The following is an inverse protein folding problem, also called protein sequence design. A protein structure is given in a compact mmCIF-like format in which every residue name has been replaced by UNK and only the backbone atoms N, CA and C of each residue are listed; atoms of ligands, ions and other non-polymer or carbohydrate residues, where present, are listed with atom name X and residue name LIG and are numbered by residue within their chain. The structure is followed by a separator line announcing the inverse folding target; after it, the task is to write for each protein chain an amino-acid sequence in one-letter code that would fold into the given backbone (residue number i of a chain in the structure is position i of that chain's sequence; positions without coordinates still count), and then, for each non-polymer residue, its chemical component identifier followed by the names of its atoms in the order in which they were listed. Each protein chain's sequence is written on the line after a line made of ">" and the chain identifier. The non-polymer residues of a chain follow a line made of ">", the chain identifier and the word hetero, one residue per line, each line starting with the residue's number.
data_IF_333393719610
#
_entry.id   IF_333393719610
#
_cell.length_a   1.000
_cell.length_b   1.000
_cell.length_c   1.000
_cell.angle_alpha   90.00
_cell.angle_beta   90.00
_cell.angle_gamma   90.00
#
_symmetry.space_group_name_H-M   'P 1'
#
loop_
_entity.id
_entity.type
_entity.pdbx_description
1 polymer ?
#
# COMPACT_ATOMS: atom_id res chain seq x y z
N UNK A 1 64.88 -64.66 -35.77
CA UNK A 1 64.89 -63.31 -36.92
C UNK A 1 63.27 -62.90 -36.81
N UNK A 2 62.89 -62.23 -36.01
CA UNK A 2 61.51 -61.00 -36.14
C UNK A 2 61.66 -59.88 -36.00
N UNK A 3 61.47 -59.07 -37.54
CA UNK A 3 61.75 -57.30 -37.47
C UNK A 3 60.60 -57.09 -36.53
N UNK A 4 60.52 -55.93 -35.32
CA UNK A 4 59.74 -55.68 -34.77
C UNK A 4 59.27 -54.23 -35.04
N UNK A 5 58.49 -53.45 -36.00
CA UNK A 5 58.24 -52.24 -35.89
C UNK A 5 57.65 -51.36 -35.12
N UNK A 6 58.47 -50.25 -34.69
CA UNK A 6 58.30 -49.31 -34.13
C UNK A 6 56.97 -47.87 -34.87
N UNK A 7 56.02 -48.19 -34.42
CA UNK A 7 55.16 -47.15 -34.86
C UNK A 7 55.12 -45.97 -34.09
N UNK A 8 55.59 -45.13 -34.54
CA UNK A 8 55.54 -43.37 -33.69
C UNK A 8 54.52 -42.55 -33.88
N UNK A 9 53.63 -42.65 -32.84
CA UNK A 9 52.25 -42.25 -32.45
C UNK A 9 53.02 -40.62 -32.26
N UNK A 10 52.63 -39.06 -32.92
CA UNK A 10 52.87 -38.12 -32.65
C UNK A 10 51.51 -37.75 -31.77
N UNK A 11 51.67 -37.28 -31.15
CA UNK A 11 50.77 -36.41 -30.14
C UNK A 11 50.48 -34.80 -30.68
N UNK A 12 49.91 -34.57 -31.24
CA UNK A 12 49.39 -33.23 -31.66
C UNK A 12 48.72 -33.10 -29.98
N UNK A 13 49.42 -31.94 -29.54
CA UNK A 13 49.08 -30.69 -28.25
C UNK A 13 48.50 -29.71 -28.88
N UNK A 14 46.84 -30.02 -29.14
CA UNK A 14 45.91 -29.15 -29.28
C UNK A 14 46.05 -28.03 -28.48
N UNK A 15 46.45 -26.88 -28.03
CA UNK A 15 46.26 -25.42 -27.24
C UNK A 15 45.02 -25.17 -27.61
N UNK A 16 43.88 -25.71 -26.27
CA UNK A 16 42.40 -24.99 -26.12
C UNK A 16 42.72 -23.59 -25.35
N UNK A 17 42.76 -22.01 -26.03
CA UNK A 17 42.52 -21.01 -25.73
C UNK A 17 41.06 -21.15 -25.00
N UNK A 18 40.87 -21.30 -23.63
CA UNK A 18 39.99 -20.95 -22.67
C UNK A 18 39.71 -19.82 -22.90
N UNK A 19 38.67 -19.22 -23.90
CA UNK A 19 38.27 -17.57 -23.95
C UNK A 19 37.10 -16.98 -22.42
N UNK A 20 37.89 -17.01 -21.46
CA UNK A 20 37.68 -15.73 -20.53
C UNK A 20 36.07 -15.67 -20.96
N UNK A 21 35.07 -16.38 -20.31
CA UNK A 21 33.76 -15.43 -20.04
C UNK A 21 33.86 -14.72 -19.26
N UNK A 22 33.59 -13.37 -19.52
CA UNK A 22 33.18 -12.18 -18.56
C UNK A 22 32.08 -12.85 -17.75
N UNK A 23 32.33 -12.90 -16.56
CA UNK A 23 31.35 -13.61 -15.66
C UNK A 23 30.59 -11.86 -15.29
N UNK A 24 29.51 -11.14 -15.96
CA UNK A 24 29.18 -10.14 -15.92
C UNK A 24 28.53 -10.63 -14.58
N UNK A 25 28.53 -9.59 -13.20
CA UNK A 25 28.59 -9.45 -12.13
C UNK A 25 27.25 -8.54 -12.73
N UNK A 26 26.07 -9.71 -12.55
CA UNK A 26 24.36 -9.61 -12.59
C UNK A 26 24.28 -8.40 -10.91
N UNK A 27 24.77 -7.31 -10.78
CA UNK A 27 24.35 -6.31 -9.64
C UNK A 27 22.65 -6.83 -9.96
N UNK A 28 22.03 -7.14 -8.53
CA UNK A 28 20.98 -7.46 -8.83
C UNK A 28 20.07 -6.28 -9.26
N UNK A 29 19.72 -5.68 -10.19
CA UNK A 29 18.68 -4.34 -10.43
C UNK A 29 18.29 -4.24 -9.40
N UNK A 30 17.83 -3.24 -8.36
CA UNK A 30 17.20 -2.75 -7.51
C UNK A 30 15.82 -2.82 -7.85
N UNK A 31 15.10 -3.54 -7.52
CA UNK A 31 13.79 -3.34 -8.03
C UNK A 31 12.67 -1.88 -7.48
N UNK A 32 13.47 -1.24 -8.54
CA UNK A 32 13.15 0.28 -8.32
C UNK A 32 11.64 0.34 -8.39
N UNK A 33 10.88 0.64 -6.92
CA UNK A 33 9.92 0.33 -7.04
C UNK A 33 8.98 1.82 -7.11
N UNK A 34 8.26 1.90 -8.13
CA UNK A 34 7.20 2.53 -9.04
C UNK A 34 6.38 2.70 -8.92
N UNK A 35 5.07 3.73 -8.50
CA UNK A 35 3.95 4.15 -8.73
C UNK A 35 3.20 3.37 -10.26
N UNK A 36 4.06 3.25 -11.17
CA UNK A 36 3.43 2.29 -12.10
C UNK A 36 2.48 1.33 -12.42
N UNK A 37 2.69 0.47 -11.00
CA UNK A 37 1.80 -0.93 -10.83
C UNK A 37 -0.16 -0.18 -10.84
N UNK A 38 0.28 1.13 -10.50
CA UNK A 38 -1.25 1.55 -10.32
C UNK A 38 -1.75 1.86 -11.23
N UNK A 39 -1.16 1.60 -13.20
CA UNK A 39 -1.77 1.98 -14.07
C UNK A 39 -1.94 0.63 -15.02
N UNK A 40 -2.91 -0.17 -13.88
CA UNK A 40 -3.33 -1.30 -14.50
C UNK A 40 -4.28 -0.96 -15.53
N UNK A 41 -4.73 -2.05 -16.69
CA UNK A 41 -6.51 -1.84 -17.72
C UNK A 41 -7.70 -1.34 -16.64
N UNK A 42 -7.84 -2.12 -15.26
CA UNK A 42 -8.85 -1.54 -14.61
C UNK A 42 -8.62 -0.74 -13.80
N UNK A 43 -9.44 0.56 -13.31
CA UNK A 43 -8.87 1.25 -11.50
C UNK A 43 -8.77 0.17 -10.60
N UNK A 44 -8.37 0.42 -9.85
CA UNK A 44 -8.19 -0.49 -8.16
C UNK A 44 -9.44 0.17 -7.65
N UNK A 45 -9.74 -0.96 -6.64
CA UNK A 45 -10.65 -0.15 -5.44
C UNK A 45 -9.88 -0.40 -4.35
N UNK A 46 -9.68 0.30 -3.18
CA UNK A 46 -8.83 0.28 -1.89
C UNK A 46 -9.96 0.18 -0.66
N UNK A 47 -10.19 -0.66 0.00
CA UNK A 47 -11.41 -0.52 1.17
C UNK A 47 -11.00 0.70 2.01
N UNK A 48 -11.66 1.45 2.16
CA UNK A 48 -11.37 2.62 3.37
C UNK A 48 -11.14 1.90 4.95
N UNK A 49 -10.19 2.09 5.59
CA UNK A 49 -10.07 1.48 7.23
C UNK A 49 -10.28 -0.06 7.08
N UNK A 50 -9.97 -0.65 5.65
CA UNK A 50 -9.52 -1.97 5.52
C UNK A 50 -11.22 -3.09 5.50
N UNK A 51 -12.36 -2.05 5.35
CA UNK A 51 -13.54 -2.29 4.77
C UNK A 51 -14.91 -1.72 5.63
N UNK A 52 -14.73 -0.75 5.95
CA UNK A 52 -15.68 0.03 6.38
C UNK A 52 -17.12 -0.49 6.52
N UNK A 53 -18.64 -0.47 6.96
CA UNK A 53 -19.97 -0.71 6.77
C UNK A 53 -20.24 -2.11 6.24
N UNK A 54 -19.45 -3.06 7.22
CA UNK A 54 -19.64 -4.46 6.53
C UNK A 54 -20.20 -5.03 7.76
N UNK A 55 -21.47 -5.96 7.80
CA UNK A 55 -21.89 -6.50 9.10
C UNK A 55 -20.97 -7.39 9.49
N UNK A 56 -20.27 -7.88 11.00
CA UNK A 56 -19.87 -8.26 11.19
C UNK A 56 -18.07 -8.53 10.98
N UNK A 57 -18.08 -7.45 9.97
CA UNK A 57 -16.24 -6.89 9.62
C UNK A 57 -16.24 -5.86 10.08
N UNK A 58 -15.07 -5.92 11.02
CA UNK A 58 -14.80 -4.60 11.82
C UNK A 58 -13.81 -3.70 10.94
N UNK A 59 -13.98 -2.40 10.52
CA UNK A 59 -12.85 -1.55 9.98
C UNK A 59 -11.21 -1.44 11.12
N UNK A 60 -10.37 -1.83 10.39
CA UNK A 60 -9.38 -2.09 10.40
C UNK A 60 -8.75 -3.33 11.32
N UNK A 61 -9.16 -4.25 10.89
CA UNK A 61 -9.52 -5.71 11.17
C UNK A 61 -8.76 -6.50 10.19
N UNK A 62 -7.93 -7.40 10.24
CA UNK A 62 -7.19 -8.47 9.54
C UNK A 62 -8.62 -9.13 8.80
N UNK A 63 -9.33 -10.31 9.86
CA UNK A 63 -10.45 -10.44 9.57
C UNK A 63 -10.84 -10.45 8.51
N UNK A 64 -10.89 -8.81 8.29
CA UNK A 64 -12.15 -8.21 7.31
C UNK A 64 -11.04 -7.72 6.09
N UNK A 65 -9.90 -7.76 6.40
CA UNK A 65 -8.96 -8.04 4.93
C UNK A 65 -9.20 -9.34 3.97
N UNK A 66 -9.02 -10.10 5.00
CA UNK A 66 -9.04 -11.41 4.86
C UNK A 66 -10.57 -11.69 3.94
N UNK A 67 -11.60 -11.57 4.36
CA UNK A 67 -13.12 -11.83 3.90
C UNK A 67 -12.96 -10.73 2.59
N UNK A 68 -12.70 -9.74 2.41
CA UNK A 68 -12.32 -8.47 0.74
C UNK A 68 -11.32 -9.45 0.18
N UNK A 69 -10.47 -9.89 0.67
CA UNK A 69 -9.29 -10.76 -0.13
C UNK A 69 -9.61 -11.32 -0.89
N UNK A 70 -10.67 -12.86 -0.38
CA UNK A 70 -11.33 -13.57 -0.65
C UNK A 70 -12.26 -13.02 -1.58
N UNK A 71 -12.94 -12.00 -1.84
CA UNK A 71 -13.62 -11.17 -2.41
C UNK A 71 -13.22 -10.50 -3.96
N UNK A 72 -11.76 -10.81 -4.05
CA UNK A 72 -11.31 -9.72 -5.12
C UNK A 72 -10.87 -8.63 -4.64
N UNK A 73 -10.73 -8.20 -3.42
CA UNK A 73 -10.42 -6.80 -3.13
C UNK A 73 -9.06 -7.15 -2.32
N UNK A 74 -7.89 -6.57 -3.21
CA UNK A 74 -6.60 -6.40 -2.88
C UNK A 74 -6.06 -4.79 -2.20
N UNK A 75 -6.06 -4.27 -2.08
CA UNK A 75 -5.96 -2.88 -1.68
C UNK A 75 -6.65 -2.39 -0.83
N UNK A 76 -6.02 -2.01 0.36
CA UNK A 76 -7.13 -1.20 1.49
C UNK A 76 -6.00 -0.46 2.33
N UNK A 77 -6.79 0.82 2.82
CA UNK A 77 -6.42 1.58 3.76
C UNK A 77 -7.13 1.30 5.29
N UNK A 78 -5.72 1.75 6.06
CA UNK A 78 -5.33 1.22 7.70
C UNK A 78 -4.81 2.30 8.44
N UNK A 79 -5.68 2.75 9.19
CA UNK A 79 -5.24 3.93 10.43
C UNK A 79 -4.03 3.09 11.41
N UNK A 80 -2.90 3.59 11.88
CA UNK A 80 -1.43 2.75 12.64
C UNK A 80 -1.71 3.91 14.05
N UNK A 81 -1.74 3.15 14.89
CA UNK A 81 -1.50 4.05 16.12
C UNK A 81 -0.39 2.93 16.85
N UNK A 82 0.14 3.63 18.29
CA UNK A 82 1.26 3.16 18.83
C UNK A 82 0.85 2.64 20.16
N UNK A 83 0.91 1.84 20.92
CA UNK A 83 0.35 0.84 22.43
C UNK A 83 1.97 2.01 23.02
N UNK A 84 1.30 1.77 24.39
CA UNK A 84 2.55 2.30 25.54
C UNK A 84 3.73 1.70 25.04
N UNK A 85 3.53 0.44 25.20
CA UNK A 85 5.13 -0.74 24.86
C UNK A 85 5.18 -0.79 23.49
N UNK A 86 5.22 0.22 22.74
CA UNK A 86 5.76 0.86 21.39
C UNK A 86 5.44 -0.06 20.45
N UNK A 87 4.34 -1.09 20.29
CA UNK A 87 3.87 -2.42 19.60
C UNK A 87 2.83 -1.27 18.55
N UNK A 88 3.10 -1.18 17.48
CA UNK A 88 2.40 -0.41 16.38
C UNK A 88 1.09 -1.70 16.20
N UNK A 89 -0.36 -0.62 16.22
CA UNK A 89 -1.44 -1.51 15.69
C UNK A 89 -2.42 -1.09 14.98
N UNK A 90 -4.08 -1.34 14.39
CA UNK A 90 -4.54 -0.78 14.07
C UNK A 90 -5.58 -0.02 14.77
N UNK A 91 -6.21 1.01 14.56
CA UNK A 91 -7.32 1.84 15.06
C UNK A 91 -7.68 2.76 14.17
N UNK A 92 -8.61 3.48 13.85
CA UNK A 92 -9.11 4.84 13.63
C UNK A 92 -9.16 5.51 15.04
N UNK A 93 -9.92 5.51 15.75
CA UNK A 93 -9.89 6.37 16.85
C UNK A 93 -9.21 6.30 17.88
N UNK A 94 -8.85 7.71 18.83
CA UNK A 94 -8.10 7.62 19.69
C UNK A 94 -8.46 7.14 20.93
N UNK A 95 -9.29 6.37 21.17
CA UNK A 95 -10.17 6.51 22.50
C UNK A 95 -11.28 4.61 21.93
N UNK A 96 -11.32 3.81 22.19
CA UNK A 96 -11.85 2.60 22.31
C UNK A 96 -13.57 2.76 23.05
N UNK A 97 -14.67 2.34 22.27
CA UNK A 97 -16.00 2.10 22.75
C UNK A 97 -16.58 1.87 21.19
N UNK A 98 -16.25 2.94 20.32
CA UNK A 98 -17.01 2.98 18.83
C UNK A 98 -16.59 1.51 18.05
N UNK A 99 -15.16 1.15 18.26
CA UNK A 99 -14.80 0.40 17.54
C UNK A 99 -14.52 -1.14 17.82
N UNK A 100 -14.40 -0.89 19.57
CA UNK A 100 -13.98 -2.12 20.08
C UNK A 100 -14.51 -2.07 21.15
N UNK A 101 -14.80 -2.85 22.48
CA UNK A 101 -15.03 -3.01 23.94
C UNK A 101 -13.86 -2.30 24.69
N UNK A 102 -14.43 -1.96 25.70
CA UNK A 102 -13.36 -1.47 26.72
C UNK A 102 -13.61 0.01 26.48
N UNK A 103 -12.82 1.03 27.53
CA UNK A 103 -12.92 2.56 27.58
C UNK A 103 -11.21 2.81 27.76
N UNK A 104 -11.23 3.67 27.31
CA UNK A 104 -9.29 4.89 27.72
C UNK A 104 -9.07 4.71 26.58
N UNK A 105 -8.07 5.54 26.24
CA UNK A 105 -7.52 6.21 25.08
C UNK A 105 -6.25 5.01 24.63
N UNK A 106 -6.39 5.11 23.51
CA UNK A 106 -5.50 3.42 23.01
C UNK A 106 -4.01 3.82 23.05
N UNK A 107 -3.85 5.01 22.49
CA UNK A 107 -1.96 5.41 22.72
C UNK A 107 -1.77 5.62 24.27
N UNK A 108 -2.62 5.22 25.45
CA UNK A 108 -2.42 4.91 26.73
C UNK A 108 -2.30 3.59 27.58
N UNK A 109 -2.64 3.08 26.47
CA UNK A 109 -2.59 1.45 27.03
C UNK A 109 -1.81 0.49 26.49
N UNK A 110 -1.42 -0.40 27.49
CA UNK A 110 -0.51 -1.51 26.90
C UNK A 110 -0.74 -2.44 25.72
N UNK A 111 -0.19 -3.08 25.36
CA UNK A 111 -0.47 -4.04 23.91
C UNK A 111 -1.45 -4.93 24.57
N UNK A 112 -0.64 -5.72 25.87
CA UNK A 112 -1.60 -6.76 26.53
C UNK A 112 -3.22 -6.37 26.75
N UNK A 113 -3.15 -5.01 27.53
CA UNK A 113 -4.82 -4.44 27.41
C UNK A 113 -5.74 -4.44 26.08
N UNK A 114 -4.97 -3.68 25.05
CA UNK A 114 -5.77 -3.62 24.13
C UNK A 114 -6.14 -5.12 23.51
N UNK A 115 -4.64 -5.74 23.46
CA UNK A 115 -5.45 -7.39 22.64
C UNK A 115 -6.32 -8.07 23.47
N UNK A 116 -6.59 -7.74 24.70
CA UNK A 116 -8.26 -8.40 25.57
C UNK A 116 -9.22 -7.79 24.56
N UNK A 117 -9.21 -6.98 24.56
CA UNK A 117 -10.85 -6.33 23.38
C UNK A 117 -11.19 -6.97 22.43
N UNK A 118 -12.49 -6.39 22.52
CA UNK A 118 -12.93 -7.29 20.62
C UNK A 118 -13.13 -5.97 20.32
N UNK A 119 -13.15 -6.00 18.59
CA UNK A 119 -13.65 -5.49 17.78
C UNK A 119 -15.45 -5.46 17.44
N UNK A 120 -15.90 -4.19 17.30
CA UNK A 120 -17.21 -4.36 17.19
C UNK A 120 -17.41 -3.74 15.27
N UNK A 121 -18.37 -3.95 14.81
CA UNK A 121 -18.75 -3.75 13.62
C UNK A 121 -19.42 -2.42 13.63
N UNK A 122 -19.14 -1.66 12.31
CA UNK A 122 -20.16 -0.77 12.23
C UNK A 122 -21.43 -0.37 13.05
N UNK A 123 -21.76 -1.33 13.10
CA UNK A 123 -23.51 -1.57 13.72
C UNK A 123 -23.56 -1.88 15.24
N UNK A 124 -22.15 -1.77 15.57
CA UNK A 124 -22.06 -2.00 17.21
C UNK A 124 -21.87 -3.34 17.46
N UNK A 125 -22.20 -4.11 16.96
CA UNK A 125 -21.58 -5.42 17.03
C UNK A 125 -21.03 -6.03 17.43
N UNK A 126 -20.56 -6.25 19.03
CA UNK A 126 -19.36 -7.24 19.08
C UNK A 126 -18.69 -8.52 17.78
N UNK A 127 -17.43 -8.68 18.17
CA UNK A 127 -16.92 -9.56 17.02
C UNK A 127 -16.12 -10.78 17.66
N UNK A 128 -15.51 -11.55 17.62
CA UNK A 128 -14.29 -12.33 18.28
C UNK A 128 -13.37 -12.10 17.55
N UNK A 129 -12.83 -10.85 17.07
CA UNK A 129 -11.41 -10.53 16.22
C UNK A 129 -11.32 -9.00 17.44
N UNK A 130 -9.94 -9.40 17.63
CA UNK A 130 -9.00 -8.09 18.55
C UNK A 130 -8.13 -7.00 17.42
N UNK A 131 -7.89 -6.40 18.47
CA UNK A 131 -7.09 -5.37 17.48
C UNK A 131 -5.78 -5.69 16.69
N UNK A 132 -6.10 -5.76 16.01
CA UNK A 132 -4.39 -6.63 14.97
C UNK A 132 -3.34 -5.86 14.90
N UNK A 133 -2.24 -6.35 15.57
CA UNK A 133 -0.70 -5.58 15.51
C UNK A 133 -0.42 -5.18 13.72
N UNK A 134 0.36 -4.56 13.46
CA UNK A 134 0.68 -4.18 12.14
C UNK A 134 1.91 -5.43 11.25
N UNK A 135 2.40 -5.61 12.78
CA UNK A 135 3.19 -6.82 12.03
C UNK A 135 2.64 -8.02 11.65
N UNK A 136 1.39 -8.28 11.88
CA UNK A 136 0.39 -9.74 11.59
C UNK A 136 -0.15 -9.06 10.39
N UNK A 137 -0.67 -8.19 10.08
CA UNK A 137 -1.40 -7.40 8.96
C UNK A 137 -0.63 -7.45 7.54
N UNK A 138 0.92 -6.51 7.72
CA UNK A 138 1.73 -7.14 6.71
C UNK A 138 2.12 -8.09 6.74
N UNK A 139 2.75 -9.12 7.51
CA UNK A 139 2.79 -10.28 7.22
C UNK A 139 2.33 -11.55 6.44
N UNK A 140 0.76 -10.75 6.58
CA UNK A 140 -0.38 -11.88 5.95
C UNK A 140 -0.71 -11.02 4.49
N UNK A 141 -0.43 -9.89 4.59
CA UNK A 141 -0.48 -9.15 3.49
C UNK A 141 0.53 -9.63 1.89
N UNK A 142 1.94 -9.59 2.88
CA UNK A 142 2.58 -9.97 2.08
C UNK A 142 3.07 -11.27 1.00
N UNK A 143 2.27 -12.49 2.06
CA UNK A 143 1.88 -13.55 1.53
C UNK A 143 0.76 -13.95 0.61
N UNK A 144 -0.42 -12.78 1.02
CA UNK A 144 -1.35 -12.75 -0.45
C UNK A 144 -1.53 -11.96 -1.13
N UNK A 145 -0.65 -10.62 -1.22
CA UNK A 145 -0.35 -10.21 -2.77
C UNK A 145 -0.87 -8.61 -2.51
N UNK A 146 -1.69 -8.75 -1.02
CA UNK A 146 -2.25 -7.41 -0.57
C UNK A 146 -1.80 -5.90 -0.41
N UNK A 147 -1.81 -5.12 -1.05
CA UNK A 147 -1.37 -3.39 -0.90
C UNK A 147 -2.40 -2.79 0.59
N UNK A 148 -1.48 -1.69 0.84
CA UNK A 148 -1.68 -1.40 1.94
C UNK A 148 -1.40 0.41 1.80
N UNK A 149 -2.10 1.14 2.29
CA UNK A 149 -1.96 2.68 2.11
C UNK A 149 -2.21 2.70 3.80
N UNK A 150 -0.80 3.15 4.25
CA UNK A 150 -0.70 3.39 5.52
C UNK A 150 -1.07 5.16 6.10
N UNK A 151 -2.42 4.70 6.71
CA UNK A 151 -2.51 6.37 7.81
C UNK A 151 -1.76 6.54 8.97
N UNK A 152 -1.16 7.66 9.34
CA UNK A 152 -0.11 7.83 10.39
C UNK A 152 -0.99 8.63 11.79
N UNK A 153 -1.64 7.87 12.63
CA UNK A 153 -1.79 9.02 13.78
C UNK A 153 -1.11 9.73 14.32
N UNK A 154 -1.68 10.63 14.69
CA UNK A 154 -0.96 11.68 15.63
C UNK A 154 0.23 11.21 16.27
N UNK A 155 1.76 11.41 16.17
CA UNK A 155 2.71 10.98 17.66
C UNK A 155 3.15 9.71 16.58
N UNK A 156 3.00 9.19 16.03
CA UNK A 156 3.60 7.65 14.88
C UNK A 156 5.56 8.22 14.79
N UNK A 157 5.93 7.72 14.96
CA UNK A 157 7.18 7.46 14.20
C UNK A 157 7.40 6.65 13.01
N UNK A 158 7.27 7.95 11.99
CA UNK A 158 7.77 7.34 10.63
C UNK A 158 8.52 6.29 10.21
N UNK A 159 9.80 6.69 10.79
CA UNK A 159 10.90 5.44 11.21
C UNK A 159 10.86 4.38 11.39
N UNK A 160 10.18 3.87 12.45
CA UNK A 160 9.26 2.64 13.22
C UNK A 160 8.79 2.03 12.52
N UNK A 161 7.50 2.75 11.72
CA UNK A 161 6.56 2.72 10.73
C UNK A 161 7.54 1.56 9.44
N UNK A 162 8.55 2.56 8.99
CA UNK A 162 9.48 2.38 7.73
C UNK A 162 10.10 0.94 8.06
N UNK A 163 10.83 0.92 9.32
CA UNK A 163 11.58 -0.20 9.72
C UNK A 163 10.87 -1.53 9.42
N UNK A 164 9.73 -1.02 10.37
CA UNK A 164 8.55 -2.65 10.38
C UNK A 164 8.17 -2.67 9.25
N UNK A 165 7.57 -2.17 8.11
CA UNK A 165 8.14 -2.37 6.54
C UNK A 165 9.12 -3.23 6.17
N UNK A 166 9.93 -2.31 6.44
CA UNK A 166 11.27 -3.03 5.50
C UNK A 166 11.23 -4.67 6.42
N UNK A 167 11.52 -4.69 7.96
CA UNK A 167 11.41 -6.36 8.66
C UNK A 167 10.51 -7.05 7.38
N UNK A 168 9.31 -6.98 7.29
CA UNK A 168 8.30 -8.01 6.92
C UNK A 168 8.61 -7.82 5.16
N UNK A 169 9.67 -7.14 5.05
CA UNK A 169 9.85 -6.99 3.14
C UNK A 169 8.57 -6.40 2.18
N UNK A 170 7.51 -5.53 3.30
CA UNK A 170 6.78 -5.10 2.77
C UNK A 170 6.65 -3.54 1.32
N UNK A 171 7.98 -3.69 1.44
CA UNK A 171 8.12 -2.03 0.83
C UNK A 171 7.57 -1.85 -1.10
N UNK A 172 7.15 -2.48 -1.54
CA UNK A 172 7.01 -2.86 -2.94
C UNK A 172 5.20 -2.57 -2.60
N UNK A 173 4.47 -3.16 -1.65
CA UNK A 173 3.02 -3.34 -1.45
C UNK A 173 2.55 -2.27 -0.38
N UNK A 174 3.38 -1.45 -0.17
CA UNK A 174 2.96 -0.39 0.75
C UNK A 174 2.77 1.38 -0.02
N UNK A 175 2.11 1.92 0.62
CA UNK A 175 1.73 3.37 0.48
C UNK A 175 1.63 4.46 1.78
N UNK A 176 2.53 5.18 2.02
CA UNK A 176 2.92 6.05 2.68
C UNK A 176 1.80 7.50 2.82
N UNK A 177 0.75 7.25 3.40
CA UNK A 177 -0.15 8.14 3.49
C UNK A 177 0.20 9.98 4.16
N UNK A 178 0.35 11.12 3.43
CA UNK A 178 0.74 12.36 3.87
C UNK A 178 -0.71 13.26 3.57
N UNK A 179 -0.23 14.43 4.23
CA UNK A 179 -1.46 15.02 4.21
C UNK A 179 -1.42 16.47 3.98
N UNK A 180 0.07 16.71 3.31
CA UNK A 180 1.15 17.80 3.02
C UNK A 180 2.64 17.57 2.79
N UNK A 181 2.65 18.60 2.03
CA UNK A 181 4.29 18.74 1.65
C UNK A 181 5.11 18.17 2.75
N UNK A 182 5.21 18.63 3.83
CA UNK A 182 6.51 18.80 4.86
C UNK A 182 6.34 17.32 5.33
N UNK A 183 4.75 16.66 5.61
CA UNK A 183 4.90 15.24 5.97
C UNK A 183 5.36 14.47 4.77
N UNK A 184 4.99 15.04 3.66
CA UNK A 184 5.53 13.60 2.30
C UNK A 184 7.35 14.24 2.21
N UNK A 185 7.74 14.96 2.59
CA UNK A 185 9.56 15.30 2.63
C UNK A 185 9.95 14.38 3.34
N UNK A 186 9.05 14.51 5.20
CA UNK A 186 9.42 13.90 6.40
C UNK A 186 9.25 12.11 6.13
N UNK A 187 8.81 11.65 5.23
CA UNK A 187 8.61 10.59 5.21
C UNK A 187 9.57 9.71 3.38
N UNK A 188 9.56 10.24 2.93
CA UNK A 188 10.97 10.74 1.75
C UNK A 188 12.00 10.10 2.58
N UNK A 189 12.61 11.31 3.36
CA UNK A 189 13.59 11.13 3.99
C UNK A 189 14.03 9.96 4.34
N UNK A 190 12.80 8.99 5.26
CA UNK A 190 13.05 8.21 6.06
C UNK A 190 12.75 6.78 5.38
N UNK A 191 12.11 6.85 4.08
CA UNK A 191 11.52 6.02 3.20
C UNK A 191 11.62 6.36 1.64
N UNK A 192 12.76 6.50 1.10
CA UNK A 192 13.04 7.08 -0.25
C UNK A 192 12.57 5.96 -0.83
N UNK A 193 12.70 4.83 -0.53
CA UNK A 193 12.35 3.41 -1.81
C UNK A 193 10.74 3.56 -1.92
N UNK A 194 9.58 3.66 -0.76
CA UNK A 194 8.32 3.37 -0.69
C UNK A 194 7.92 4.46 -1.31
N UNK A 195 6.33 4.64 -1.92
CA UNK A 195 5.47 4.91 -2.34
C UNK A 195 4.57 6.12 -1.17
N UNK A 196 4.68 7.23 -1.76
CA UNK A 196 4.03 8.81 -0.64
C UNK A 196 2.48 9.06 -1.47
N UNK A 197 1.25 9.08 -0.79
CA UNK A 197 0.19 9.70 -1.69
C UNK A 197 0.75 10.97 -0.95
N UNK A 198 0.26 11.56 -1.02
CA UNK A 198 0.29 13.01 -1.00
C UNK A 198 -0.82 13.75 -1.67
N UNK A 199 -1.80 14.79 -0.96
CA UNK A 199 -3.09 15.55 -1.23
C UNK A 199 -2.32 16.53 -2.36
N UNK A 200 -3.12 16.27 -3.29
CA UNK A 200 -2.80 17.11 -5.22
C UNK A 200 -4.11 17.11 -5.10
N UNK A 201 -5.28 18.29 -4.68
CA UNK A 201 -6.84 18.66 -5.67
C UNK A 201 -6.79 19.68 -6.49
N UNK A 202 -5.49 20.32 -6.67
CA UNK A 202 -5.67 21.52 -7.71
C UNK A 202 -4.27 21.75 -8.36
N UNK A 203 -3.98 22.39 -9.71
CA UNK A 203 -2.85 23.01 -10.13
C UNK A 203 -1.29 23.18 -9.10
N UNK A 204 -2.16 24.20 -8.37
CA UNK A 204 -1.14 24.83 -7.29
C UNK A 204 -0.79 23.66 -6.30
N UNK A 205 -1.41 23.09 -5.76
CA UNK A 205 -0.91 21.71 -4.48
C UNK A 205 0.24 20.70 -5.46
N UNK A 206 0.52 20.61 -7.03
CA UNK A 206 0.98 19.61 -7.77
C UNK A 206 1.94 20.80 -7.82
N UNK A 207 2.16 21.68 -7.93
CA UNK A 207 3.51 22.62 -8.04
C UNK A 207 4.44 22.67 -7.38
N UNK A 208 3.82 22.68 -6.26
CA UNK A 208 4.49 22.96 -4.83
C UNK A 208 5.18 21.63 -3.99
N UNK A 209 4.38 20.09 -4.71
CA UNK A 209 4.85 18.92 -4.33
C UNK A 209 6.01 18.40 -5.30
N UNK A 210 6.29 19.19 -7.01
CA UNK A 210 6.67 18.91 -7.85
C UNK A 210 8.12 19.74 -7.44
N UNK A 211 8.15 20.86 -6.64
CA UNK A 211 9.13 21.87 -6.47
C UNK A 211 10.22 20.93 -5.48
N UNK A 212 9.48 20.10 -4.72
CA UNK A 212 10.26 19.05 -3.38
C UNK A 212 11.72 18.45 -4.01
N UNK A 213 11.87 18.16 -5.38
CA UNK A 213 12.85 16.86 -5.00
C UNK A 213 12.35 15.72 -4.84
N UNK A 214 11.04 15.30 -4.60
CA UNK A 214 10.72 14.16 -4.39
C UNK A 214 10.34 13.42 -5.72
N UNK A 215 11.14 11.95 -6.61
CA UNK A 215 11.30 11.41 -7.21
C UNK A 215 9.63 11.63 -7.92
N UNK A 216 8.71 11.64 -9.11
CA UNK A 216 7.57 11.55 -9.49
C UNK A 216 7.20 9.96 -9.26
N UNK A 217 7.62 8.95 -9.42
CA UNK A 217 8.17 7.25 -9.56
C UNK A 217 7.38 7.23 -7.99
N UNK A 218 7.39 7.89 -7.26
CA UNK A 218 7.65 7.81 -5.68
C UNK A 218 5.82 8.34 -5.47
N UNK A 219 5.61 8.91 -6.08
CA UNK A 219 4.01 10.23 -5.62
C UNK A 219 3.16 9.22 -6.28
N UNK A 220 2.05 9.35 -5.29
CA UNK A 220 0.36 8.49 -5.75
C UNK A 220 -0.14 10.36 -5.36
N UNK A 221 -1.05 10.31 -6.06
CA UNK A 221 -2.19 12.18 -5.68
C UNK A 221 -3.00 11.56 -5.21
N UNK A 222 -3.22 11.88 -4.03
CA UNK A 222 -4.60 11.98 -3.33
C UNK A 222 -5.82 13.38 -3.81
N UNK A 223 -6.62 13.42 -4.60
CA UNK A 223 -7.20 13.97 -5.29
C UNK A 223 -8.47 14.70 -4.32
N UNK A 224 -8.69 14.18 -3.15
CA UNK A 224 -9.43 14.75 -2.26
C UNK A 224 -10.74 13.53 -2.14
N UNK A 225 -11.80 14.29 -1.50
CA UNK A 225 -12.97 13.39 -1.52
C UNK A 225 -14.24 13.98 -2.55
N UNK A 226 -13.64 14.89 -2.75
CA UNK A 226 -14.97 15.60 -4.37
C UNK A 226 -13.90 15.19 -5.84
N UNK A 227 -14.70 14.93 -6.66
CA UNK A 227 -14.09 15.17 -8.31
C UNK A 227 -13.35 16.51 -8.12
N UNK A 228 -11.87 16.31 -8.71
CA UNK A 228 -10.99 17.52 -9.12
C UNK A 228 -11.37 17.81 -10.44
N UNK A 229 -10.89 18.73 -10.63
CA UNK A 229 -11.18 19.31 -12.32
C UNK A 229 -10.29 18.25 -13.61
N UNK A 230 -11.18 17.93 -14.23
CA UNK A 230 -10.31 16.98 -15.80
C UNK A 230 -8.91 17.53 -15.73
N UNK A 231 -8.59 18.76 -15.84
CA UNK A 231 -7.46 19.03 -16.20
C UNK A 231 -6.37 18.75 -15.52
N UNK A 232 -6.87 18.91 -13.92
CA UNK A 232 -5.99 17.90 -12.52
C UNK A 232 -5.59 16.77 -12.89
N UNK A 233 -6.75 15.72 -13.64
CA UNK A 233 -6.64 14.40 -13.82
C UNK A 233 -5.76 13.99 -15.29
N UNK A 234 -5.85 15.16 -15.93
CA UNK A 234 -5.26 14.88 -17.61
C UNK A 234 -3.82 15.14 -16.84
N UNK A 235 -3.40 15.96 -16.63
CA UNK A 235 -2.01 16.49 -16.06
C UNK A 235 -1.32 15.21 -15.40
N UNK A 236 -1.68 14.84 -14.13
CA UNK A 236 -1.44 13.91 -13.03
C UNK A 236 -1.13 12.48 -14.01
N UNK A 237 -1.87 12.31 -15.15
CA UNK A 237 -2.00 10.86 -15.82
C UNK A 237 -0.57 11.60 -17.17
N UNK A 238 -0.65 12.50 -17.75
CA UNK A 238 0.79 13.01 -18.77
C UNK A 238 1.68 12.76 -17.49
N UNK A 239 2.37 13.31 -16.36
CA UNK A 239 3.33 12.96 -15.35
C UNK A 239 3.17 11.56 -14.47
N UNK A 240 2.62 10.60 -15.11
CA UNK A 240 2.58 9.40 -14.51
C UNK A 240 2.05 9.10 -12.99
N UNK A 241 1.33 10.32 -12.47
CA UNK A 241 1.59 10.07 -11.21
C UNK A 241 -0.27 9.27 -10.86
N UNK A 242 -0.70 8.19 -10.63
CA UNK A 242 -1.52 8.13 -10.66
C UNK A 242 -2.24 8.56 -9.06
N UNK A 243 -3.81 8.84 -9.32
CA UNK A 243 -4.62 9.67 -9.06
C UNK A 243 -5.28 8.79 -7.95
N UNK A 244 -5.76 9.08 -6.67
CA UNK A 244 -6.59 8.20 -5.42
C UNK A 244 -7.59 8.98 -5.49
N UNK A 245 -9.21 8.77 -5.72
CA UNK A 245 -10.04 9.43 -5.52
C UNK A 245 -10.59 8.85 -4.48
N UNK A 246 -10.62 9.57 -3.18
CA UNK A 246 -11.58 9.05 -1.96
C UNK A 246 -13.35 9.31 -2.23
N UNK A 247 -13.64 8.40 -2.95
CA UNK A 247 -15.10 8.28 -2.53
C UNK A 247 -16.27 7.99 -1.49
N UNK A 248 -15.38 7.42 -0.20
CA UNK A 248 -15.71 7.74 1.16
C UNK A 248 -16.76 9.36 1.27
N UNK A 249 -17.76 8.76 2.16
CA UNK A 249 -19.07 10.31 2.21
C UNK A 249 -19.72 9.97 1.30
N UNK A 250 -19.50 11.62 0.73
CA UNK A 250 -20.56 12.23 -0.55
C UNK A 250 -20.50 11.36 -1.50
N UNK A 251 -19.73 10.79 -2.28
CA UNK A 251 -19.83 10.17 -3.53
C UNK A 251 -20.15 8.73 -3.17
N UNK A 252 -19.74 7.74 -2.79
CA UNK A 252 -20.39 7.02 -2.08
C UNK A 252 -21.97 6.90 -1.92
N UNK A 253 -22.35 8.15 -1.15
CA UNK A 253 -24.00 7.97 -0.85
C UNK A 253 -24.50 8.84 -2.49
N UNK A 254 -24.04 9.26 -2.98
CA UNK A 254 -24.06 9.61 -4.42
C UNK A 254 -24.24 8.79 -5.30
N UNK A 255 -23.31 7.67 -5.44
CA UNK A 255 -23.64 6.82 -6.21
C UNK A 255 -24.82 5.47 -5.73
N UNK A 256 -24.54 5.63 -3.93
CA UNK A 256 -25.91 4.60 -3.80
C UNK A 256 -26.86 5.04 -4.01
N UNK A 257 -27.25 6.47 -4.17
CA UNK A 257 -28.38 6.99 -4.26
C UNK A 257 -28.80 6.87 -6.24
N UNK A 258 -27.73 7.35 -6.92
CA UNK A 258 -28.43 7.33 -8.37
C UNK A 258 -27.71 5.89 -9.44
N UNK A 259 -27.12 5.28 -8.84
CA UNK A 259 -26.38 4.08 -9.13
C UNK A 259 -24.99 4.32 -9.34
N UNK A 260 -24.27 2.56 -9.35
CA UNK A 260 -23.23 2.56 -8.71
C UNK A 260 -22.45 2.86 -10.32
N UNK A 261 -23.04 2.73 -11.62
CA UNK A 261 -22.54 2.96 -12.54
C UNK A 261 -21.40 4.27 -12.58
N UNK A 262 -21.84 5.41 -11.69
CA UNK A 262 -20.77 6.88 -11.61
C UNK A 262 -19.48 6.26 -11.12
N UNK A 263 -19.68 5.33 -10.63
CA UNK A 263 -17.81 4.68 -10.30
C UNK A 263 -17.24 4.91 -11.56
N UNK A 264 -17.86 4.15 -12.53
CA UNK A 264 -17.47 3.96 -14.32
C UNK A 264 -17.36 5.11 -14.79
N UNK A 265 -17.85 5.72 -14.59
CA UNK A 265 -17.98 7.16 -15.05
C UNK A 265 -16.73 8.18 -14.53
N UNK A 266 -16.47 7.94 -13.24
CA UNK A 266 -15.47 8.63 -12.37
C UNK A 266 -14.10 8.12 -13.03
N UNK A 267 -13.96 7.01 -13.42
CA UNK A 267 -13.25 6.28 -13.51
C UNK A 267 -12.66 6.51 -15.57
N UNK A 268 -13.64 6.81 -16.07
CA UNK A 268 -12.90 7.74 -17.42
C UNK A 268 -12.51 8.93 -17.16
N UNK A 269 -12.72 9.52 -15.99
CA UNK A 269 -11.55 10.98 -16.53
C UNK A 269 -9.98 10.75 -15.54
N UNK A 270 -9.89 9.20 -15.93
CA UNK A 270 -8.32 8.38 -15.53
C UNK A 270 -7.95 8.50 -14.20
N UNK A 271 -9.01 8.19 -13.45
CA UNK A 271 -8.73 7.77 -12.07
C UNK A 271 -8.11 6.43 -11.83
N UNK A 272 -7.16 6.28 -11.51
CA UNK A 272 -6.72 4.81 -10.73
C UNK A 272 -6.78 4.34 -9.87
N UNK A 273 -7.38 4.81 -8.84
CA UNK A 273 -7.73 4.47 -7.37
C UNK A 273 -8.67 5.09 -6.78
N UNK A 274 -10.00 3.94 -5.96
CA UNK A 274 -11.03 5.00 -5.80
C UNK A 274 -10.81 4.05 -3.87
N UNK A 275 -10.77 5.10 -3.36
CA UNK A 275 -10.85 4.74 -2.02
C UNK A 275 -12.07 5.23 -1.27
N UNK A 276 -12.69 3.98 -1.02
CA UNK A 276 -14.14 3.79 -0.85
C UNK A 276 -14.56 2.94 0.68
N UNK A 277 -15.83 3.51 1.05
CA UNK A 277 -16.69 2.58 2.12
C UNK A 277 -17.18 1.70 1.66
N UNK A 278 -17.53 1.29 -0.20
CA UNK A 278 -18.44 0.49 -0.40
C UNK A 278 -17.59 -0.24 -1.46
N UNK A 279 -16.86 -1.25 -0.59
CA UNK A 279 -15.64 -1.84 -1.59
C UNK A 279 -16.53 -2.71 -2.76
N UNK A 280 -17.51 -3.22 -2.72
CA UNK A 280 -18.50 -4.07 -3.49
C UNK A 280 -18.83 -3.08 -4.23
N UNK A 281 -19.17 -1.83 -4.77
CA UNK A 281 -20.02 -1.12 -5.54
C UNK A 281 -19.68 -1.02 -6.92
N UNK A 282 -17.97 -0.64 -6.89
CA UNK A 282 -17.10 -0.17 -8.47
C UNK A 282 -17.26 -1.46 -8.74
N UNK A 283 -17.56 -1.55 -10.21
CA UNK A 283 -17.38 -2.30 -11.11
C UNK A 283 -16.47 -1.73 -12.53
N UNK A 284 -15.41 -2.08 -12.22
CA UNK A 284 -14.67 -1.69 -13.47
C UNK A 284 -14.24 -2.67 -14.74
#
# INVERSE_FOLDING_TARGET
>A
MKKTFLLSLLLLLGVVACKNSSTGQITPQKDVITNQIYFAEKPIVSAHRAGKGIAGYPENCLQTIQYLSKKGIHSFEIDIFESTDGDLMLMHDDKLGRTATGQGVVSQMSTEALLKERLKDDFGKETNFQIPLLKDVLAWCKQHGAYLMLDFKKGISYSKVAELVRAEQMQTQVVLISYNVEQAKALYRVAPEMLISVTIRNQSELDRILETGIEREKLVAFTGVHLADDSLYKKLNELRIPSILGTLGNLDKRAEARGDHLYKEWAQKGIQIFSTDRPFAPKF
#
